data_IF_190491755914
#
_entry.id   IF_190491755914
#
_cell.length_a   1.000
_cell.length_b   1.000
_cell.length_c   1.000
_cell.angle_alpha   90.00
_cell.angle_beta   90.00
_cell.angle_gamma   90.00
#
_symmetry.space_group_name_H-M   'P 1'
#
loop_
_entity.id
_entity.type
_entity.pdbx_description
1 polymer ?
#
# COMPACT_ATOMS: atom_id res chain seq x y z
N UNK A 1 -23.50 -11.61 28.75
CA UNK A 1 -23.27 -11.31 27.33
C UNK A 1 -22.41 -10.97 27.11
N UNK A 2 -21.18 -11.72 26.83
CA UNK A 2 -19.91 -10.78 26.16
C UNK A 2 -19.65 -10.75 24.61
N UNK A 3 -19.45 -9.68 24.59
CA UNK A 3 -19.72 -8.87 23.64
C UNK A 3 -18.05 -8.28 22.95
N UNK A 4 -17.36 -8.82 22.46
CA UNK A 4 -15.36 -8.85 22.06
C UNK A 4 -15.63 -8.07 20.49
N UNK A 5 -15.12 -7.09 20.87
CA UNK A 5 -14.32 -6.27 19.67
C UNK A 5 -12.73 -6.41 19.70
N UNK A 6 -12.67 -6.88 18.19
CA UNK A 6 -11.04 -6.95 18.19
C UNK A 6 -10.93 -5.92 16.95
N UNK A 7 -9.44 -5.28 17.16
CA UNK A 7 -9.32 -4.03 16.29
C UNK A 7 -7.80 -4.60 15.94
N UNK A 8 -7.66 -4.53 14.45
CA UNK A 8 -6.62 -4.38 14.24
C UNK A 8 -5.51 -3.23 13.73
N UNK A 9 -4.68 -3.31 14.16
CA UNK A 9 -3.57 -1.61 13.95
C UNK A 9 -2.41 -2.05 13.05
N UNK A 10 -2.10 -3.13 12.15
CA UNK A 10 -1.06 -3.46 11.42
C UNK A 10 -2.16 -4.00 9.99
N UNK A 11 -2.95 -4.24 10.05
CA UNK A 11 -3.66 -4.94 8.71
C UNK A 11 -3.31 -6.54 8.60
N UNK A 12 -2.98 -6.89 9.34
CA UNK A 12 -2.51 -8.49 9.57
C UNK A 12 -3.89 -9.19 9.71
N UNK A 13 -4.74 -8.73 9.90
CA UNK A 13 -5.89 -9.70 10.17
C UNK A 13 -6.80 -9.59 8.99
N UNK A 14 -7.19 -8.35 8.77
CA UNK A 14 -7.71 -7.73 7.86
C UNK A 14 -7.21 -8.39 6.67
N UNK A 15 -6.29 -8.46 5.35
CA UNK A 15 -6.00 -9.20 4.50
C UNK A 15 -5.73 -8.35 3.51
N UNK A 16 -5.45 -6.74 4.76
CA UNK A 16 -5.23 -5.74 3.31
C UNK A 16 -4.45 -5.34 2.97
N UNK A 17 -3.56 -6.13 3.03
CA UNK A 17 -2.52 -5.85 2.01
C UNK A 17 -2.31 -6.20 0.58
N UNK A 18 -3.07 -6.82 0.16
CA UNK A 18 -3.52 -7.29 -1.39
C UNK A 18 -4.62 -6.56 -1.89
N UNK A 19 -5.17 -6.15 -0.85
CA UNK A 19 -6.17 -4.96 -1.32
C UNK A 19 -5.47 -3.73 -1.76
N UNK A 20 -4.65 -2.72 -0.81
CA UNK A 20 -3.51 -2.04 -0.89
C UNK A 20 -2.54 -1.86 -2.22
N UNK A 21 -2.38 -3.23 -2.66
CA UNK A 21 -1.72 -3.50 -3.49
C UNK A 21 -2.16 -3.40 -4.91
N UNK A 22 -3.67 -4.03 -5.37
CA UNK A 22 -4.29 -3.62 -6.08
C UNK A 22 -4.69 -2.47 -6.23
N UNK A 23 -4.69 -1.55 -5.39
CA UNK A 23 -5.46 -0.33 -5.51
C UNK A 23 -4.08 0.45 -5.92
N UNK A 24 -3.20 0.15 -4.97
CA UNK A 24 -1.81 0.86 -5.60
C UNK A 24 -1.13 1.32 -6.92
N UNK A 25 -1.64 -0.41 -7.42
CA UNK A 25 -0.80 -0.35 -8.58
C UNK A 25 -1.89 -0.33 -10.08
N UNK A 26 -3.19 0.00 -9.53
CA UNK A 26 -3.81 0.47 -10.47
C UNK A 26 -3.23 2.11 -10.59
N UNK A 27 -3.35 2.49 -9.48
CA UNK A 27 -2.80 4.01 -9.69
C UNK A 27 -1.80 4.31 -10.14
N UNK A 28 -1.03 3.33 -10.01
CA UNK A 28 0.72 3.73 -10.55
C UNK A 28 0.52 4.75 -11.99
N UNK A 29 -0.14 4.10 -13.13
CA UNK A 29 -0.64 4.78 -14.62
C UNK A 29 -0.55 6.13 -14.22
N UNK A 30 -1.47 6.38 -13.78
CA UNK A 30 -1.85 8.09 -13.33
C UNK A 30 -0.89 9.11 -12.39
N UNK A 31 -0.09 8.43 -11.65
CA UNK A 31 0.45 8.85 -11.36
C UNK A 31 2.05 9.06 -11.55
N UNK A 32 2.22 8.04 -12.43
CA UNK A 32 4.13 8.14 -13.50
C UNK A 32 4.55 6.80 -12.48
N UNK A 33 4.54 6.04 -11.55
CA UNK A 33 5.53 5.19 -10.70
C UNK A 33 4.85 3.82 -11.84
N UNK A 34 6.39 2.97 -11.67
CA UNK A 34 6.73 1.35 -11.70
C UNK A 34 5.55 0.94 -10.81
N UNK A 35 4.76 0.03 -12.07
CA UNK A 35 3.54 -1.45 -11.92
C UNK A 35 4.79 -2.46 -10.98
N UNK A 36 4.38 -2.76 -9.80
CA UNK A 36 4.50 -3.80 -9.02
C UNK A 36 3.91 -5.27 -9.26
N UNK A 37 4.73 -6.50 -9.27
CA UNK A 37 4.12 -7.66 -10.10
C UNK A 37 4.18 -8.18 -8.70
N UNK A 38 3.10 -9.01 -8.78
CA UNK A 38 3.11 -10.17 -7.74
C UNK A 38 4.01 -11.02 -7.19
N UNK A 39 5.23 -11.19 -7.81
CA UNK A 39 6.20 -12.01 -7.55
C UNK A 39 7.26 -11.06 -6.85
N UNK A 40 7.02 -9.41 -6.55
CA UNK A 40 7.67 -8.63 -6.05
C UNK A 40 6.73 -8.64 -4.67
N UNK A 41 5.98 -8.63 -4.31
CA UNK A 41 5.10 -8.27 -2.97
C UNK A 41 5.82 -9.11 -1.95
N UNK A 42 6.78 -10.41 -1.76
CA UNK A 42 7.17 -10.78 -0.57
C UNK A 42 8.51 -9.73 -0.42
N UNK A 43 9.05 -9.10 -1.27
CA UNK A 43 10.36 -8.35 -0.97
C UNK A 43 9.25 -6.72 -0.76
N UNK A 44 8.39 -6.40 -1.29
CA UNK A 44 8.01 -5.08 -0.55
C UNK A 44 7.74 -5.13 0.86
N UNK A 45 6.80 -6.19 0.74
CA UNK A 45 6.20 -6.66 2.58
C UNK A 45 7.54 -6.37 3.39
N UNK A 46 8.65 -6.55 3.29
CA UNK A 46 9.92 -6.21 4.07
C UNK A 46 10.25 -4.94 4.15
N UNK A 47 9.74 -3.90 3.40
CA UNK A 47 9.98 -2.26 2.76
C UNK A 47 8.94 -1.87 4.33
N UNK A 48 9.88 -0.46 4.70
CA UNK A 48 8.89 0.53 5.29
C UNK A 48 8.58 1.35 4.47
N UNK A 49 7.04 1.62 4.53
CA UNK A 49 6.40 2.73 3.98
C UNK A 49 7.28 3.93 2.71
N UNK A 50 8.08 4.25 3.51
CA UNK A 50 9.37 5.57 3.29
C UNK A 50 10.17 4.54 2.11
N UNK A 51 10.13 3.34 2.12
CA UNK A 51 11.25 2.72 1.57
C UNK A 51 10.72 2.64 0.07
N UNK A 52 9.16 1.97 0.02
CA UNK A 52 8.18 1.49 -1.01
C UNK A 52 8.41 2.77 -1.79
N UNK A 53 7.60 4.07 -1.33
CA UNK A 53 7.58 5.28 -1.58
C UNK A 53 9.37 5.73 -2.37
N UNK A 54 10.69 5.76 -1.98
CA UNK A 54 11.61 6.03 -2.20
C UNK A 54 12.04 4.92 -3.71
N UNK A 55 10.92 3.77 -3.44
CA UNK A 55 11.67 2.32 -4.92
C UNK A 55 10.95 2.69 -5.45
N UNK A 56 9.53 3.13 -5.78
CA UNK A 56 8.68 3.21 -6.77
C UNK A 56 9.17 3.98 -7.91
N UNK A 57 10.03 5.35 -7.36
CA UNK A 57 10.19 6.44 -8.01
C UNK A 57 9.13 7.71 -7.92
N UNK A 58 8.10 7.49 -7.76
CA UNK A 58 7.44 8.38 -7.32
C UNK A 58 7.43 9.82 -6.68
N UNK A 59 7.58 11.11 -7.69
CA UNK A 59 7.51 12.07 -7.38
C UNK A 59 6.81 12.55 -5.62
N UNK A 60 7.99 12.83 -4.99
CA UNK A 60 7.11 13.46 -2.90
C UNK A 60 6.20 14.10 -3.11
N UNK A 61 5.91 15.40 -4.21
CA UNK A 61 5.08 16.10 -3.98
C UNK A 61 3.57 15.29 -4.59
N UNK A 62 3.44 13.90 -5.46
CA UNK A 62 2.47 13.43 -5.48
C UNK A 62 1.93 12.54 -4.33
N UNK A 63 2.92 12.21 -3.66
CA UNK A 63 2.61 11.55 -2.29
C UNK A 63 1.45 11.63 -1.94
N UNK A 64 0.97 13.12 -1.59
CA UNK A 64 -0.05 13.03 -0.36
C UNK A 64 -1.37 12.89 -0.96
N UNK A 65 -1.21 13.35 -2.68
CA UNK A 65 -2.24 13.03 -3.56
C UNK A 65 -2.92 11.49 -3.56
N UNK A 66 -2.12 10.70 -3.44
CA UNK A 66 -2.00 9.22 -3.99
C UNK A 66 -2.52 8.78 -2.53
N UNK A 67 -1.94 8.98 -1.48
CA UNK A 67 -2.91 9.02 -0.22
C UNK A 67 -4.03 9.50 0.28
N UNK A 68 -4.71 10.15 -0.51
CA UNK A 68 -5.94 10.59 -0.47
C UNK A 68 -7.04 9.65 -1.46
N UNK A 69 -6.51 8.65 -2.79
CA UNK A 69 -6.54 8.07 -3.02
C UNK A 69 -7.27 6.84 -2.64
N UNK A 70 -6.13 6.37 -1.69
CA UNK A 70 -6.31 5.20 -1.18
C UNK A 70 -7.02 5.25 0.08
N UNK A 71 -7.72 6.11 0.60
CA UNK A 71 -8.31 6.18 1.61
C UNK A 71 -9.79 6.21 1.19
#
# INVERSE_FOLDING_TARGET
MIKIVIFDFDGTLADTFDLIFAITNHLSVEFGYKQAKKEEIPEIEKLSPLQVINQSGISIFKVPFLLRRIR
#
